data_IF_338357248400
#
_entry.id   IF_338357248400
#
_cell.length_a   1.000
_cell.length_b   1.000
_cell.length_c   1.000
_cell.angle_alpha   90.00
_cell.angle_beta   90.00
_cell.angle_gamma   90.00
#
_symmetry.space_group_name_H-M   'P 1'
#
loop_
_entity.id
_entity.type
_entity.pdbx_description
1 polymer ?
#
# COMPACT_ATOMS: atom_id res chain seq x y z
N UNK A 1 -43.47 -23.11 22.81
CA UNK A 1 -42.40 -24.31 21.60
C UNK A 1 -42.78 -24.41 20.88
N UNK A 2 -42.31 -24.25 19.78
CA UNK A 2 -41.98 -23.91 18.05
C UNK A 2 -41.44 -24.89 17.39
N UNK A 3 -41.61 -25.95 17.09
CA UNK A 3 -40.50 -27.13 15.88
C UNK A 3 -41.06 -26.61 14.73
N UNK A 4 -39.58 -26.19 14.17
CA UNK A 4 -39.65 -26.37 12.42
C UNK A 4 -39.77 -27.56 12.38
N UNK A 5 -40.35 -28.32 11.49
CA UNK A 5 -40.10 -29.86 10.59
C UNK A 5 -39.58 -29.26 9.18
N UNK A 6 -37.62 -29.71 9.55
CA UNK A 6 -37.28 -29.68 7.71
C UNK A 6 -37.24 -31.22 7.12
N UNK A 7 -38.00 -30.53 6.18
CA UNK A 7 -38.29 -31.71 5.29
C UNK A 7 -37.32 -31.99 4.17
N UNK A 8 -36.40 -33.53 4.76
CA UNK A 8 -35.21 -33.51 3.75
C UNK A 8 -35.70 -34.23 2.38
N UNK A 9 -34.78 -34.13 1.06
CA UNK A 9 -34.93 -34.34 -0.14
C UNK A 9 -34.67 -35.61 -0.43
N UNK A 10 -34.75 -36.37 -1.11
CA UNK A 10 -33.99 -37.62 -1.27
C UNK A 10 -32.87 -37.39 -2.49
N UNK A 11 -31.99 -37.56 -2.31
CA UNK A 11 -30.88 -37.61 -3.66
C UNK A 11 -30.97 -38.54 -4.76
N UNK A 12 -31.84 -38.10 -5.42
CA UNK A 12 -32.26 -38.42 -7.03
C UNK A 12 -31.39 -37.92 -8.24
N UNK A 13 -30.61 -39.28 -8.58
CA UNK A 13 -29.74 -38.74 -10.02
C UNK A 13 -29.88 -37.51 -10.50
N UNK A 14 -28.85 -37.04 -10.91
CA UNK A 14 -29.37 -35.68 -11.88
C UNK A 14 -29.01 -36.46 -13.15
N UNK A 15 -30.60 -36.88 -14.13
CA UNK A 15 -30.73 -36.88 -15.41
C UNK A 15 -30.33 -35.95 -15.88
N UNK A 16 -29.41 -35.70 -17.01
CA UNK A 16 -29.07 -34.52 -17.58
C UNK A 16 -30.23 -34.24 -18.48
N UNK A 17 -30.82 -32.90 -19.02
CA UNK A 17 -31.71 -32.48 -19.71
C UNK A 17 -30.26 -31.90 -21.04
N UNK A 18 -30.95 -32.16 -21.94
CA UNK A 18 -29.77 -31.27 -23.21
C UNK A 18 -30.73 -30.43 -23.95
N UNK A 19 -29.81 -29.02 -22.99
CA UNK A 19 -29.90 -27.73 -23.90
C UNK A 19 -29.07 -26.97 -22.91
N UNK A 20 -27.45 -26.57 -23.41
CA UNK A 20 -27.00 -25.70 -22.90
C UNK A 20 -26.00 -24.90 -23.53
N UNK A 21 -26.09 -23.51 -23.80
CA UNK A 21 -25.01 -22.99 -24.42
C UNK A 21 -24.14 -22.72 -24.77
N UNK A 22 -23.80 -23.31 -26.35
CA UNK A 22 -22.31 -23.67 -26.39
C UNK A 22 -20.92 -22.43 -25.60
N UNK A 23 -20.02 -22.97 -25.32
CA UNK A 23 -18.72 -22.16 -24.94
C UNK A 23 -17.88 -21.98 -26.14
N UNK A 24 -17.21 -21.07 -26.59
CA UNK A 24 -17.05 -20.90 -27.45
C UNK A 24 -15.43 -21.69 -27.09
N UNK A 25 -15.40 -22.77 -28.78
CA UNK A 25 -14.06 -23.41 -28.70
C UNK A 25 -12.84 -22.16 -28.32
N UNK A 26 -11.70 -22.58 -27.86
CA UNK A 26 -10.30 -22.23 -27.69
C UNK A 26 -10.00 -22.12 -29.17
N UNK A 27 -9.81 -21.24 -29.65
CA UNK A 27 -9.34 -21.09 -31.28
C UNK A 27 -7.57 -20.43 -30.70
N UNK A 28 -6.64 -21.20 -30.85
CA UNK A 28 -5.18 -21.20 -30.46
C UNK A 28 -4.80 -19.95 -31.35
N UNK A 29 -4.89 -18.50 -31.11
CA UNK A 29 -3.95 -17.25 -31.25
C UNK A 29 -4.08 -16.16 -30.27
N UNK A 30 -3.65 -16.32 -29.12
CA UNK A 30 -3.30 -15.18 -28.18
C UNK A 30 -1.94 -15.07 -27.62
N UNK A 31 -0.94 -14.37 -28.44
CA UNK A 31 0.13 -13.67 -28.08
C UNK A 31 0.67 -13.19 -26.63
N UNK A 32 1.69 -14.48 -26.59
CA UNK A 32 2.39 -13.84 -25.14
C UNK A 32 2.41 -12.23 -25.11
N UNK A 33 1.80 -12.34 -24.29
CA UNK A 33 2.20 -11.26 -23.21
C UNK A 33 3.25 -10.71 -22.32
N UNK A 34 4.55 -10.83 -22.54
CA UNK A 34 6.02 -10.77 -21.64
C UNK A 34 5.64 -9.60 -20.58
N UNK A 35 5.91 -10.44 -19.72
CA UNK A 35 5.57 -9.49 -18.19
C UNK A 35 6.72 -8.39 -18.13
N UNK A 36 6.42 -6.76 -18.98
CA UNK A 36 7.53 -6.44 -19.52
C UNK A 36 6.85 -5.34 -20.23
N UNK A 37 6.11 -4.19 -19.70
CA UNK A 37 5.39 -3.42 -20.18
C UNK A 37 4.93 -2.16 -18.95
N UNK A 38 6.76 -1.77 -18.69
CA UNK A 38 6.25 -0.47 -17.63
C UNK A 38 6.59 0.53 -18.91
N UNK A 39 5.35 1.42 -19.31
CA UNK A 39 5.39 2.05 -20.11
C UNK A 39 6.36 2.98 -19.90
N UNK A 40 7.40 3.37 -21.35
CA UNK A 40 8.23 4.29 -20.87
C UNK A 40 7.74 6.00 -20.36
N UNK A 41 6.75 6.41 -20.34
CA UNK A 41 6.56 7.56 -19.54
C UNK A 41 6.49 7.70 -18.23
N UNK A 42 6.31 6.74 -17.69
CA UNK A 42 6.12 6.54 -15.80
C UNK A 42 7.54 6.33 -15.58
N UNK A 43 8.25 5.64 -16.45
CA UNK A 43 10.04 6.08 -16.11
C UNK A 43 10.71 6.83 -15.78
N UNK A 44 10.08 7.98 -16.72
CA UNK A 44 10.75 9.47 -16.95
C UNK A 44 10.59 10.45 -15.96
N UNK A 45 9.48 10.58 -15.65
CA UNK A 45 8.80 10.98 -14.16
C UNK A 45 9.62 10.37 -13.04
N UNK A 46 9.38 9.68 -13.12
CA UNK A 46 10.30 8.83 -11.32
C UNK A 46 11.89 8.94 -11.17
N UNK A 47 12.48 9.35 -12.75
CA UNK A 47 13.87 9.16 -13.41
C UNK A 47 14.41 10.82 -13.33
N UNK A 48 13.15 11.97 -13.52
CA UNK A 48 13.67 13.39 -13.50
C UNK A 48 13.16 14.11 -11.91
N UNK A 49 12.63 13.17 -11.24
CA UNK A 49 12.47 13.75 -9.88
C UNK A 49 13.26 13.22 -8.70
N UNK A 50 15.13 12.82 -9.02
CA UNK A 50 15.99 11.94 -8.50
C UNK A 50 17.31 13.26 -8.87
N UNK A 51 17.26 14.37 -9.37
CA UNK A 51 18.21 14.64 -10.49
C UNK A 51 18.58 16.20 -9.93
N UNK A 52 17.71 16.90 -8.59
CA UNK A 52 18.57 18.32 -8.40
C UNK A 52 18.71 17.83 -6.60
N UNK A 53 19.96 18.27 -6.52
CA UNK A 53 20.37 18.98 -5.88
C UNK A 53 22.02 18.40 -5.40
N UNK A 54 22.86 19.90 -5.79
CA UNK A 54 24.18 18.86 -6.09
C UNK A 54 25.19 19.64 -5.39
N UNK A 55 24.89 20.75 -4.23
CA UNK A 55 25.86 21.82 -3.84
C UNK A 55 26.01 21.96 -2.19
N UNK A 56 24.47 22.17 -2.33
CA UNK A 56 24.00 22.19 -0.35
C UNK A 56 23.94 21.74 0.51
N UNK A 57 23.30 19.89 -0.10
CA UNK A 57 22.54 19.25 0.44
C UNK A 57 23.70 18.23 1.16
N UNK A 58 24.77 18.03 0.98
CA UNK A 58 25.54 16.85 0.77
C UNK A 58 26.19 16.88 2.88
N UNK A 59 25.22 17.71 3.77
CA UNK A 59 25.80 17.11 4.94
C UNK A 59 24.41 17.04 5.86
N UNK A 60 23.72 16.96 4.99
CA UNK A 60 21.94 16.75 5.92
C UNK A 60 21.78 15.10 5.35
N UNK A 61 21.32 14.30 6.74
CA UNK A 61 21.88 13.08 6.64
C UNK A 61 20.53 12.41 5.80
N UNK A 62 20.55 11.54 5.11
CA UNK A 62 19.11 10.57 4.64
C UNK A 62 18.12 10.72 6.04
N UNK A 63 16.80 10.86 5.63
CA UNK A 63 15.57 11.11 7.24
C UNK A 63 15.11 9.46 7.53
N UNK A 64 14.89 9.20 8.92
CA UNK A 64 14.70 7.92 9.39
C UNK A 64 12.76 7.91 9.30
N UNK A 65 12.19 6.76 9.38
CA UNK A 65 11.14 7.31 9.22
C UNK A 65 11.02 7.37 11.54
N UNK A 66 11.14 7.44 12.09
CA UNK A 66 11.49 8.01 13.13
C UNK A 66 11.44 9.71 13.01
N UNK A 67 12.31 10.19 12.29
CA UNK A 67 12.34 11.95 11.97
C UNK A 67 11.42 12.07 11.25
N UNK A 68 10.31 11.39 10.58
CA UNK A 68 9.35 11.55 9.76
C UNK A 68 7.80 11.68 10.95
N UNK A 69 7.95 10.88 11.72
CA UNK A 69 6.89 10.75 12.64
C UNK A 69 6.98 11.41 14.00
N UNK A 70 8.15 12.58 13.69
CA UNK A 70 8.13 13.87 14.67
C UNK A 70 7.32 15.12 13.99
N UNK A 71 6.68 14.55 12.74
CA UNK A 71 6.39 15.81 11.85
C UNK A 71 4.81 15.65 11.80
N UNK A 72 4.17 16.00 12.52
CA UNK A 72 2.42 15.65 12.69
C UNK A 72 1.71 15.53 11.93
N UNK A 73 2.16 17.59 10.62
CA UNK A 73 1.38 17.71 9.42
C UNK A 73 1.90 16.34 8.36
N UNK A 74 2.92 16.32 8.00
CA UNK A 74 3.33 15.14 6.97
C UNK A 74 2.87 13.69 7.87
N UNK A 75 2.49 13.41 9.40
CA UNK A 75 1.89 11.94 9.25
C UNK A 75 0.52 12.49 9.56
N UNK A 76 -0.44 13.40 9.43
CA UNK A 76 -1.51 13.54 9.43
C UNK A 76 -2.14 13.20 7.55
N UNK A 77 -1.17 13.59 6.90
CA UNK A 77 -1.27 13.64 5.31
C UNK A 77 -0.98 11.93 4.83
N UNK A 78 -0.86 11.37 5.64
CA UNK A 78 0.22 10.47 5.63
C UNK A 78 -1.28 9.42 5.75
N UNK A 79 -1.43 9.59 7.04
CA UNK A 79 -2.96 8.86 7.71
C UNK A 79 -3.93 9.01 6.73
N UNK A 80 -4.39 9.93 6.48
CA UNK A 80 -5.27 10.32 5.04
C UNK A 80 -4.87 9.49 3.52
N UNK A 81 -3.93 9.27 3.56
CA UNK A 81 -3.63 8.72 2.38
C UNK A 81 -3.78 7.12 2.55
N UNK A 82 -3.21 6.42 3.92
CA UNK A 82 -2.80 5.25 3.84
C UNK A 82 -4.01 4.17 4.90
N UNK A 83 -4.28 5.06 5.56
CA UNK A 83 -5.09 4.37 6.79
C UNK A 83 -6.53 4.08 5.92
N UNK A 84 -6.97 3.73 4.44
CA UNK A 84 -7.90 3.79 3.52
C UNK A 84 -8.37 2.20 3.52
N UNK A 85 -9.71 1.89 3.99
CA UNK A 85 -9.78 0.48 3.92
C UNK A 85 -10.50 0.28 2.39
N UNK A 86 -10.21 1.10 1.43
CA UNK A 86 -10.70 0.58 0.00
C UNK A 86 -10.02 -0.36 -0.88
N UNK A 87 -10.27 -1.20 -0.88
CA UNK A 87 -9.43 -2.62 -1.38
C UNK A 87 -8.97 -2.32 -3.04
N UNK A 88 -9.31 -1.44 -3.30
CA UNK A 88 -8.47 -1.03 -5.08
C UNK A 88 -7.44 -0.40 -4.84
N UNK A 89 -6.92 0.51 -3.62
CA UNK A 89 -6.00 1.15 -3.42
C UNK A 89 -5.19 0.10 -2.53
N UNK A 90 -3.65 0.52 -2.79
CA UNK A 90 -2.62 -0.34 -2.01
C UNK A 90 -2.50 0.76 -0.55
N UNK A 91 -3.05 -0.03 0.53
CA UNK A 91 -2.91 0.86 1.50
C UNK A 91 -1.60 0.37 2.98
N UNK A 92 -2.06 1.36 4.09
CA UNK A 92 -0.96 0.49 4.86
C UNK A 92 -0.64 -1.00 5.05
N UNK A 93 -1.94 -1.85 5.31
CA UNK A 93 -1.37 -3.08 5.16
C UNK A 93 -0.68 -3.96 4.09
N UNK A 94 -0.97 -3.54 2.60
CA UNK A 94 -0.03 -3.45 2.25
C UNK A 94 1.56 -3.70 1.99
N UNK A 95 1.72 -2.43 2.54
CA UNK A 95 3.37 -1.94 3.17
C UNK A 95 3.35 -2.61 4.20
N UNK A 96 2.94 -2.60 5.48
CA UNK A 96 3.24 -3.85 6.50
C UNK A 96 3.74 -4.84 6.06
N UNK A 97 2.70 -5.62 5.09
CA UNK A 97 3.13 -6.71 4.70
C UNK A 97 4.06 -7.12 3.91
N UNK A 98 4.18 -6.15 3.03
CA UNK A 98 5.89 -6.24 2.12
C UNK A 98 7.05 -5.96 3.28
N UNK A 99 6.92 -5.12 4.10
CA UNK A 99 7.76 -5.25 5.37
C UNK A 99 8.18 -6.75 6.45
N UNK A 100 7.01 -7.75 5.58
CA UNK A 100 7.12 -8.91 7.11
C UNK A 100 6.64 -8.53 7.81
N UNK A 101 5.19 -8.05 8.29
CA UNK A 101 4.25 -8.05 9.34
C UNK A 101 3.32 -9.19 9.21
N UNK A 102 3.19 -10.03 9.72
CA UNK A 102 2.52 -11.44 9.59
C UNK A 102 0.93 -11.25 9.45
N UNK A 103 0.56 -11.75 8.77
CA UNK A 103 -1.06 -11.73 8.69
C UNK A 103 -1.54 -11.48 9.66
N UNK A 104 -1.48 -12.63 11.12
CA UNK A 104 -2.37 -12.16 12.51
C UNK A 104 -1.92 -10.63 13.18
N UNK A 105 -1.02 -10.51 12.81
CA UNK A 105 -0.32 -9.43 13.51
C UNK A 105 -1.15 -7.73 12.69
N UNK A 106 -1.64 -8.00 11.04
CA UNK A 106 -2.23 -7.16 10.49
C UNK A 106 -3.85 -7.30 10.94
N UNK A 107 -3.78 -8.42 11.13
CA UNK A 107 -5.49 -8.47 11.35
C UNK A 107 -5.68 -8.17 12.94
N UNK A 108 -5.19 -7.99 14.03
CA UNK A 108 -4.63 -7.71 15.05
C UNK A 108 -4.97 -6.31 15.05
N UNK A 109 -3.92 -5.78 14.31
CA UNK A 109 -3.61 -4.09 14.35
C UNK A 109 -5.02 -3.74 13.71
N UNK A 110 -5.40 -3.93 12.62
CA UNK A 110 -7.16 -3.83 12.03
C UNK A 110 -7.94 -3.78 13.22
N UNK A 111 -8.38 -4.89 13.80
CA UNK A 111 -9.12 -5.02 14.47
C UNK A 111 -8.80 -4.33 15.51
N UNK A 112 -8.03 -4.03 16.67
CA UNK A 112 -7.59 -2.64 17.76
C UNK A 112 -8.34 -1.43 16.75
N UNK A 113 -7.82 -1.13 15.65
CA UNK A 113 -8.14 0.40 15.45
C UNK A 113 -9.57 0.52 15.21
N UNK A 114 -10.66 -1.12 14.86
CA UNK A 114 -11.72 -0.81 14.32
C UNK A 114 -12.57 0.47 15.96
N UNK A 115 -13.39 0.95 15.99
CA UNK A 115 -13.84 2.14 16.49
C UNK A 115 -12.82 2.85 17.67
N UNK A 116 -11.52 3.68 17.10
CA UNK A 116 -10.85 4.21 17.42
C UNK A 116 -10.46 5.36 17.13
N UNK A 117 -10.64 6.66 16.86
CA UNK A 117 -10.53 7.83 15.57
C UNK A 117 -8.71 8.26 16.50
N UNK A 118 -8.45 7.76 17.75
CA UNK A 118 -6.94 7.83 18.35
C UNK A 118 -5.62 7.36 17.85
N UNK A 119 -6.34 5.93 17.21
CA UNK A 119 -5.41 5.07 16.98
C UNK A 119 -5.15 4.94 15.21
N UNK A 120 -4.38 5.32 14.75
CA UNK A 120 -3.99 5.06 13.07
C UNK A 120 -3.29 3.83 12.76
N UNK A 121 -3.49 2.68 12.08
CA UNK A 121 -2.95 1.75 12.16
C UNK A 121 -1.66 2.22 10.70
N UNK A 122 -1.32 3.68 10.23
CA UNK A 122 -0.68 3.80 9.19
C UNK A 122 0.66 4.27 10.64
N UNK A 123 0.37 5.20 11.09
CA UNK A 123 1.02 5.46 12.23
C UNK A 123 2.13 3.90 13.14
N UNK A 124 1.15 3.26 13.90
CA UNK A 124 1.76 1.92 14.19
C UNK A 124 2.63 1.53 13.55
N UNK A 125 2.17 0.96 12.16
CA UNK A 125 3.10 0.45 10.85
C UNK A 125 4.36 1.55 10.91
N UNK A 126 3.89 2.63 11.14
CA UNK A 126 5.51 3.72 10.40
C UNK A 126 6.31 3.60 11.63
N UNK A 127 5.97 3.28 13.43
CA UNK A 127 6.34 3.34 14.51
C UNK A 127 6.61 2.16 14.63
N UNK A 128 6.33 0.77 13.97
CA UNK A 128 7.08 -0.50 14.28
C UNK A 128 8.50 -0.63 12.97
N UNK A 129 8.22 -0.06 12.13
CA UNK A 129 9.85 0.10 11.34
C UNK A 129 10.69 1.90 11.07
N UNK A 130 10.49 2.81 12.43
CA UNK A 130 10.87 3.79 12.70
C UNK A 130 12.14 3.84 12.61
N UNK A 131 13.15 2.91 12.42
CA UNK A 131 14.91 2.67 12.11
C UNK A 131 14.84 2.84 10.53
N UNK A 132 13.96 1.82 9.84
CA UNK A 132 14.14 2.25 8.44
C UNK A 132 14.43 4.40 8.03
N UNK A 133 14.47 3.58 6.88
CA UNK A 133 14.92 5.17 5.98
C UNK A 133 13.75 5.55 5.25
N UNK A 134 13.39 6.85 5.31
CA UNK A 134 11.97 7.35 4.65
C UNK A 134 12.53 6.87 2.96
N UNK A 135 13.77 7.32 2.60
CA UNK A 135 14.23 6.19 1.16
C UNK A 135 13.20 5.01 1.05
N UNK A 136 13.41 3.60 1.98
CA UNK A 136 13.08 2.73 1.65
C UNK A 136 11.20 2.23 1.64
N UNK A 137 10.81 3.68 2.70
CA UNK A 137 9.51 3.72 1.88
C UNK A 137 9.21 4.45 0.78
N UNK A 138 9.73 5.60 -0.03
CA UNK A 138 9.56 6.16 -1.06
C UNK A 138 9.75 4.62 -2.12
N UNK A 139 10.79 3.45 -1.77
CA UNK A 139 10.43 2.54 -2.85
C UNK A 139 9.91 1.68 -2.39
N UNK A 140 8.57 1.55 -1.76
CA UNK A 140 7.64 0.82 -1.63
C UNK A 140 6.23 1.55 -2.09
N UNK A 141 6.34 3.18 -2.03
CA UNK A 141 5.29 3.52 -2.52
C UNK A 141 5.88 3.48 -4.00
N UNK A 142 6.41 3.31 -4.86
CA UNK A 142 7.11 3.01 -6.05
C UNK A 142 6.38 2.00 -6.67
N UNK A 143 7.14 0.59 -6.05
CA UNK A 143 6.31 -0.59 -6.14
C UNK A 143 5.27 -0.77 -6.16
N UNK A 144 4.32 0.02 -5.03
CA UNK A 144 2.96 0.01 -5.26
C UNK A 144 2.32 1.05 -6.14
N UNK A 145 3.34 1.54 -7.06
CA UNK A 145 2.04 3.31 -7.97
C UNK A 145 1.56 4.07 -6.89
N UNK A 146 2.16 4.48 -5.81
CA UNK A 146 1.34 5.24 -4.85
C UNK A 146 2.19 6.58 -4.71
N UNK A 147 1.87 6.89 -6.07
CA UNK A 147 2.57 8.23 -6.25
C UNK A 147 2.29 9.50 -5.58
N UNK A 148 1.20 9.74 -4.76
CA UNK A 148 0.15 10.96 -4.17
C UNK A 148 0.98 10.90 -2.87
N UNK A 149 1.83 9.36 -2.67
CA UNK A 149 2.38 9.41 -1.07
C UNK A 149 3.57 9.51 -1.96
N UNK A 150 4.40 9.28 -2.74
CA UNK A 150 5.73 8.97 -3.13
C UNK A 150 6.04 10.83 -3.50
N UNK A 151 5.30 11.34 -3.54
CA UNK A 151 5.50 13.00 -4.17
C UNK A 151 5.43 13.57 -3.03
N UNK A 152 4.46 13.43 -1.86
CA UNK A 152 4.44 14.06 -0.50
C UNK A 152 5.99 13.44 0.41
N UNK A 153 6.52 12.42 -0.08
CA UNK A 153 7.47 12.06 0.48
C UNK A 153 8.25 13.05 -0.26
N UNK A 154 8.58 13.15 -1.29
CA UNK A 154 9.76 13.71 -1.84
C UNK A 154 9.68 15.11 -1.86
N UNK A 155 8.78 15.90 -1.46
CA UNK A 155 8.57 17.49 -0.86
C UNK A 155 8.87 17.26 0.64
N UNK A 156 8.48 16.65 1.37
CA UNK A 156 9.10 16.73 2.65
C UNK A 156 11.04 16.20 2.64
N UNK A 157 11.26 15.44 2.12
CA UNK A 157 12.61 15.25 2.20
C UNK A 157 13.28 16.52 1.66
N UNK A 158 13.20 17.00 0.55
CA UNK A 158 13.64 18.21 -0.11
C UNK A 158 13.36 19.63 0.28
N UNK A 159 12.38 19.54 0.84
CA UNK A 159 12.16 21.10 1.47
C UNK A 159 12.14 21.15 3.28
N UNK A 160 11.26 20.55 3.64
CA UNK A 160 11.37 20.21 4.96
C UNK A 160 12.05 19.70 5.98
N UNK A 161 12.33 18.40 5.47
CA UNK A 161 13.82 17.82 6.08
C UNK A 161 15.15 18.57 6.65
N UNK A 162 15.90 19.13 5.41
CA UNK A 162 16.76 19.92 5.53
C UNK A 162 16.68 21.49 6.69
N UNK A 163 15.20 21.87 6.47
CA UNK A 163 14.97 22.87 7.74
C UNK A 163 15.09 22.15 9.10
N UNK A 164 14.30 21.48 9.36
CA UNK A 164 14.16 20.68 10.26
C UNK A 164 15.25 20.36 11.13
N UNK A 165 16.05 19.59 9.85
CA UNK A 165 18.02 18.84 10.97
C UNK A 165 18.13 20.15 11.48
N UNK A 166 18.75 20.55 10.24
CA UNK A 166 19.19 22.36 11.02
C UNK A 166 18.65 23.32 12.46
N UNK A 167 17.53 22.66 12.63
CA UNK A 167 17.06 23.45 13.73
C UNK A 167 17.17 22.22 14.93
N UNK A 168 17.38 21.42 15.11
CA UNK A 168 17.90 19.75 16.21
C UNK A 168 19.15 19.78 16.13
N UNK A 169 19.97 20.25 15.22
CA UNK A 169 21.59 20.21 15.30
C UNK A 169 22.49 21.35 14.86
#
# INVERSE_FOLDING_TARGET
>A
NITLQLSSVPPRYLRTPTDRIQQPVENEASEFICPGSITPDFTKDLQCLSSSCEKYLCSVPAPKISDLLDDEDLLSSLRLKLDTTYCTVKNWKNFASRWGMSYDELMFLEQRMRGSALHSPTQEFLFRYSQKSVTELTKLCQQYQRIDVLRLLQQWVENDWPLRWRKSH
#
